data_IF_254475268856
#
_entry.id   IF_254475268856
#
_cell.length_a   1.000
_cell.length_b   1.000
_cell.length_c   1.000
_cell.angle_alpha   90.00
_cell.angle_beta   90.00
_cell.angle_gamma   90.00
#
_symmetry.space_group_name_H-M   'P 1'
#
loop_
_entity.id
_entity.type
_entity.pdbx_description
1 polymer ?
#
# COMPACT_ATOMS: atom_id res chain seq x y z
N UNK A 1 -44.83 6.91 -7.82
CA UNK A 1 -44.39 5.79 -7.67
C UNK A 1 -43.16 5.01 -8.17
N UNK A 2 -41.87 5.58 -7.16
CA UNK A 2 -41.06 5.13 -7.78
C UNK A 2 -40.16 5.32 -5.81
N UNK A 3 -39.31 3.81 -6.22
CA UNK A 3 -39.15 2.78 -5.44
C UNK A 3 -37.95 3.48 -4.22
N UNK A 4 -38.15 3.68 -3.09
CA UNK A 4 -37.30 4.10 -1.71
C UNK A 4 -36.50 2.73 -1.16
N UNK A 5 -35.45 2.37 -2.46
CA UNK A 5 -34.72 1.41 -1.79
C UNK A 5 -33.61 1.16 -2.51
N UNK A 6 -32.74 1.47 -1.73
CA UNK A 6 -31.67 1.03 -0.72
C UNK A 6 -30.83 2.09 -0.43
N UNK A 7 -31.08 3.05 0.39
CA UNK A 7 -30.29 3.47 1.02
C UNK A 7 -29.36 3.27 2.92
N UNK A 8 -30.13 1.44 2.56
CA UNK A 8 -30.09 1.11 4.01
C UNK A 8 -27.94 0.37 3.61
N UNK A 9 -27.24 -0.17 3.22
CA UNK A 9 -26.25 -0.74 2.69
C UNK A 9 -25.21 0.20 3.44
N UNK A 10 -25.43 1.53 3.58
CA UNK A 10 -24.28 2.52 4.18
C UNK A 10 -24.18 2.55 6.07
N UNK A 11 -25.07 1.76 6.56
CA UNK A 11 -24.77 2.81 7.57
C UNK A 11 -24.41 1.39 8.68
N UNK A 12 -23.89 0.01 8.10
CA UNK A 12 -23.66 -0.84 8.98
C UNK A 12 -22.28 -1.01 9.46
N UNK A 13 -21.61 0.11 8.51
CA UNK A 13 -19.82 0.00 9.19
C UNK A 13 -19.47 0.54 10.32
N UNK A 14 -20.49 0.87 11.16
CA UNK A 14 -20.00 0.72 13.04
C UNK A 14 -19.09 -0.19 13.22
N UNK A 15 -17.62 0.47 12.75
CA UNK A 15 -16.05 -0.71 13.14
C UNK A 15 -16.59 -0.51 14.81
N UNK A 16 -17.11 -1.62 15.25
CA UNK A 16 -17.14 -1.89 16.73
C UNK A 16 -15.66 -2.05 16.69
N UNK A 17 -14.17 -2.18 17.23
CA UNK A 17 -12.65 -2.46 17.31
C UNK A 17 -13.01 -2.29 18.69
N UNK A 18 -13.50 -2.68 19.98
CA UNK A 18 -13.05 -3.14 20.98
C UNK A 18 -12.30 -4.77 21.14
N UNK A 19 -10.78 -4.65 21.20
CA UNK A 19 -10.04 -5.45 22.79
C UNK A 19 -8.71 -4.51 22.06
N UNK A 20 -8.18 -4.66 23.22
CA UNK A 20 -6.72 -4.61 23.97
C UNK A 20 -5.67 -4.76 22.68
N UNK A 21 -4.86 -3.72 22.75
CA UNK A 21 -3.69 -3.82 22.02
C UNK A 21 -2.57 -3.41 22.89
N UNK A 22 -2.04 -4.27 23.34
CA UNK A 22 0.15 -4.19 23.55
C UNK A 22 0.14 -3.36 22.81
N UNK A 23 1.26 -2.71 23.70
CA UNK A 23 2.34 -1.61 23.09
C UNK A 23 2.18 -1.19 21.71
N UNK A 24 1.96 0.42 21.59
CA UNK A 24 1.19 0.85 20.43
C UNK A 24 2.26 1.19 19.30
N UNK A 25 3.44 0.09 19.30
CA UNK A 25 4.53 -0.45 18.06
C UNK A 25 4.98 -1.52 17.91
N UNK A 26 4.24 -2.43 18.82
CA UNK A 26 4.69 -3.56 18.64
C UNK A 26 3.83 -4.68 18.66
N UNK A 27 3.00 -4.42 17.93
CA UNK A 27 1.83 -5.70 17.36
C UNK A 27 2.32 -6.61 15.66
N UNK A 28 1.76 -7.60 16.06
CA UNK A 28 2.26 -8.48 14.73
C UNK A 28 2.07 -8.08 13.60
N UNK A 29 0.90 -7.44 13.52
CA UNK A 29 0.63 -6.49 12.10
C UNK A 29 1.93 -5.66 11.58
N UNK A 30 2.28 -4.73 12.75
CA UNK A 30 3.82 -3.82 12.93
C UNK A 30 4.96 -4.77 12.30
N UNK A 31 5.49 -5.88 12.71
CA UNK A 31 5.58 -6.33 12.88
C UNK A 31 6.34 -7.27 11.70
N UNK A 32 4.92 -7.69 10.92
CA UNK A 32 4.71 -8.46 9.59
C UNK A 32 5.41 -7.74 8.32
N UNK A 33 4.85 -6.05 8.46
CA UNK A 33 5.29 -4.93 7.54
C UNK A 33 6.39 -4.88 7.42
N UNK A 34 7.22 -4.55 8.57
CA UNK A 34 8.28 -4.36 8.86
C UNK A 34 9.59 -5.28 8.21
N UNK A 35 9.02 -6.40 8.06
CA UNK A 35 9.68 -7.75 8.26
C UNK A 35 9.76 -7.97 6.59
N UNK A 36 8.63 -7.56 5.68
CA UNK A 36 7.62 -8.12 4.66
C UNK A 36 7.08 -7.55 3.66
N UNK A 37 7.70 -6.07 4.19
CA UNK A 37 6.68 -4.92 3.80
C UNK A 37 4.80 -5.37 3.68
N UNK A 38 4.17 -3.93 2.90
CA UNK A 38 2.60 -3.49 3.41
C UNK A 38 2.23 -4.67 2.39
N UNK A 39 2.50 -5.31 1.78
CA UNK A 39 1.66 -6.59 0.70
C UNK A 39 1.55 -7.63 1.73
N UNK A 40 2.38 -7.63 2.22
CA UNK A 40 2.27 -9.17 3.13
C UNK A 40 0.77 -9.65 4.07
N UNK A 41 0.59 -8.03 4.30
CA UNK A 41 -0.99 -8.17 4.88
C UNK A 41 -2.12 -8.39 3.92
N UNK A 42 -3.35 -9.07 4.65
CA UNK A 42 -5.05 -8.96 3.64
C UNK A 42 -5.20 -7.09 3.46
N UNK A 43 -5.80 -7.16 2.98
CA UNK A 43 -6.40 -5.78 2.41
C UNK A 43 -7.39 -5.43 3.49
N UNK A 44 -8.18 -6.39 4.10
CA UNK A 44 -8.70 -6.70 5.29
C UNK A 44 -8.00 -5.78 6.38
N UNK A 45 -6.73 -6.45 6.64
CA UNK A 45 -6.07 -5.63 7.64
C UNK A 45 -5.59 -4.79 7.73
N UNK A 46 -5.52 -3.79 6.89
CA UNK A 46 -4.80 -2.37 6.39
C UNK A 46 -5.28 -1.58 7.29
N UNK A 47 -6.82 -1.49 7.21
CA UNK A 47 -7.13 -0.47 8.29
C UNK A 47 -6.52 -0.25 9.77
N UNK A 48 -6.58 -2.01 10.33
CA UNK A 48 -5.93 -2.39 11.41
C UNK A 48 -4.64 -1.76 11.91
N UNK A 49 -3.63 -1.86 10.62
CA UNK A 49 -2.32 -1.52 10.97
C UNK A 49 -2.39 -0.04 11.18
N UNK A 50 -3.42 0.92 9.94
CA UNK A 50 -2.64 1.79 9.86
C UNK A 50 -3.45 2.97 11.35
N UNK A 51 -4.21 2.33 11.88
CA UNK A 51 -4.67 2.66 13.50
C UNK A 51 -3.98 2.32 14.33
N UNK A 52 -3.11 1.37 13.99
CA UNK A 52 -2.11 0.94 15.39
C UNK A 52 -1.05 1.70 14.69
N UNK A 53 -0.10 1.89 13.83
CA UNK A 53 0.81 2.60 13.44
C UNK A 53 0.38 4.15 13.80
N UNK A 54 -0.75 4.70 13.83
CA UNK A 54 -1.15 5.83 14.22
C UNK A 54 -1.35 5.99 15.76
N UNK A 55 -1.80 5.56 16.55
CA UNK A 55 -1.56 4.91 17.87
C UNK A 55 0.17 4.80 18.64
N UNK A 56 0.81 4.63 18.25
CA UNK A 56 2.16 4.85 17.89
C UNK A 56 3.02 5.97 18.27
N UNK A 57 3.15 6.75 19.80
CA UNK A 57 3.66 7.82 20.24
C UNK A 57 4.66 8.20 20.02
N UNK A 58 5.92 6.83 19.03
CA UNK A 58 7.52 7.03 19.11
C UNK A 58 7.32 7.22 17.42
N UNK A 59 7.12 8.55 16.98
CA UNK A 59 7.39 8.92 15.67
C UNK A 59 8.89 8.87 14.93
N UNK A 60 10.28 8.11 15.98
CA UNK A 60 11.00 7.77 15.25
C UNK A 60 11.13 6.28 14.74
N UNK A 61 10.35 5.54 15.68
CA UNK A 61 10.46 3.68 15.39
C UNK A 61 9.15 4.04 14.39
N UNK A 62 8.05 4.28 13.85
CA UNK A 62 7.10 4.76 13.06
C UNK A 62 8.03 5.07 11.91
N UNK A 63 8.57 5.89 11.68
CA UNK A 63 9.57 5.97 10.70
C UNK A 63 10.31 5.26 10.01
N UNK A 64 11.06 4.35 11.33
CA UNK A 64 11.83 3.27 10.64
C UNK A 64 11.30 1.98 10.27
N UNK A 65 10.03 1.70 10.69
CA UNK A 65 8.89 0.96 10.33
C UNK A 65 8.89 1.20 8.74
N UNK A 66 8.40 2.39 8.50
CA UNK A 66 7.94 2.74 7.07
C UNK A 66 8.98 2.69 6.30
N UNK A 67 10.58 3.40 6.43
CA UNK A 67 11.41 2.62 5.76
C UNK A 67 11.70 1.74 5.09
N UNK A 68 11.81 0.99 6.45
CA UNK A 68 12.07 -0.76 6.55
C UNK A 68 11.29 -1.61 5.45
N UNK A 69 9.73 -1.27 5.57
CA UNK A 69 8.47 -1.63 4.79
C UNK A 69 8.68 -1.30 3.25
N UNK A 70 9.07 -0.01 3.18
CA UNK A 70 9.26 0.72 1.83
C UNK A 70 10.55 0.11 0.77
N UNK A 71 11.83 -0.12 1.59
CA UNK A 71 13.00 -0.52 1.03
C UNK A 71 12.72 -1.96 0.47
N UNK A 72 12.31 -3.04 1.33
CA UNK A 72 11.58 -4.29 0.98
C UNK A 72 10.68 -4.82 -0.19
N UNK A 73 9.96 -3.70 0.06
CA UNK A 73 8.67 -3.45 -1.15
C UNK A 73 9.73 -2.92 -2.66
N UNK A 74 10.72 -2.15 -2.44
CA UNK A 74 11.08 -1.63 -3.48
C UNK A 74 12.18 -2.64 -4.21
N UNK A 75 12.81 -3.26 -3.27
CA UNK A 75 13.93 -4.46 -3.54
C UNK A 75 13.03 -5.75 -4.48
N UNK A 76 12.07 -6.02 -3.73
CA UNK A 76 10.55 -7.41 -3.91
C UNK A 76 10.18 -6.45 -5.57
N UNK A 77 10.03 -5.39 -5.32
CA UNK A 77 9.19 -4.85 -6.91
C UNK A 77 10.45 -4.78 -8.05
N UNK A 78 11.88 -4.61 -7.41
CA UNK A 78 12.93 -4.10 -8.46
C UNK A 78 13.26 -5.57 -8.85
N UNK A 79 13.06 -7.14 -7.94
CA UNK A 79 13.61 -8.28 -8.42
C UNK A 79 12.45 -8.79 -9.28
N UNK A 80 10.88 -8.73 -8.65
CA UNK A 80 9.92 -8.62 -9.51
C UNK A 80 9.52 -8.30 -11.01
N UNK A 81 10.40 -6.97 -11.24
CA UNK A 81 10.25 -6.18 -12.55
C UNK A 81 11.16 -6.30 -13.53
N UNK A 82 11.63 -7.51 -13.39
CA UNK A 82 12.87 -8.03 -14.83
C UNK A 82 11.50 -8.13 -16.02
N UNK A 83 10.47 -7.68 -15.89
CA UNK A 83 9.42 -6.96 -17.04
C UNK A 83 9.62 -6.09 -17.80
N UNK A 84 10.86 -5.25 -17.50
CA UNK A 84 11.13 -4.15 -17.99
C UNK A 84 12.84 -3.89 -18.58
N UNK A 85 12.69 -5.02 -18.69
CA UNK A 85 13.74 -5.17 -19.60
C UNK A 85 13.92 -6.09 -20.83
N UNK A 86 14.26 -5.88 -21.88
CA UNK A 86 14.20 -5.98 -23.33
C UNK A 86 13.37 -5.86 -24.09
N UNK A 87 12.01 -6.55 -24.85
CA UNK A 87 11.77 -5.92 -26.25
C UNK A 87 10.65 -4.77 -25.87
N UNK A 88 10.46 -4.75 -24.80
CA UNK A 88 8.99 -3.97 -23.92
C UNK A 88 9.87 -2.56 -23.47
N UNK A 89 10.70 -2.31 -23.07
CA UNK A 89 11.55 -1.17 -22.72
C UNK A 89 12.20 -0.40 -24.32
N UNK A 90 12.51 -1.72 -25.44
CA UNK A 90 13.15 -0.60 -26.94
C UNK A 90 11.40 -0.20 -27.03
N UNK A 91 10.70 -0.60 -27.03
CA UNK A 91 8.89 -0.12 -27.93
C UNK A 91 8.51 1.33 -27.11
N UNK A 92 9.18 0.97 -25.87
CA UNK A 92 8.87 2.20 -24.86
C UNK A 92 9.77 3.45 -25.90
N UNK A 93 10.73 3.35 -25.71
CA UNK A 93 11.69 4.55 -26.22
C UNK A 93 11.35 4.44 -27.89
N UNK A 94 11.43 3.63 -28.83
CA UNK A 94 10.46 3.83 -30.04
C UNK A 94 9.35 5.24 -30.01
N UNK A 95 8.16 4.75 -28.84
CA UNK A 95 7.18 5.53 -29.35
C UNK A 95 7.33 6.44 -28.48
N UNK A 96 8.22 7.11 -27.64
CA UNK A 96 8.52 8.30 -27.21
C UNK A 96 9.44 8.99 -28.18
N UNK A 97 10.36 8.74 -28.96
CA UNK A 97 10.77 9.17 -30.17
C UNK A 97 9.93 9.82 -30.94
N UNK A 98 9.30 8.95 -31.02
CA UNK A 98 7.69 9.32 -32.60
C UNK A 98 7.02 10.45 -31.91
N UNK A 99 6.84 10.09 -30.48
CA UNK A 99 5.99 11.29 -29.61
C UNK A 99 6.78 12.93 -30.26
N UNK A 100 8.17 12.63 -29.98
CA UNK A 100 8.90 14.17 -29.74
C UNK A 100 8.88 14.41 -31.06
N UNK A 101 8.95 13.21 -32.22
CA UNK A 101 9.64 13.48 -33.74
C UNK A 101 7.92 14.20 -34.22
N UNK A 102 6.73 14.00 -33.55
CA UNK A 102 5.99 15.05 -34.27
C UNK A 102 5.19 15.81 -33.54
N UNK A 103 6.24 16.74 -32.04
CA UNK A 103 5.80 17.67 -31.47
C UNK A 103 6.63 18.48 -32.00
N UNK A 104 7.29 18.59 -32.39
CA UNK A 104 8.91 19.14 -33.33
C UNK A 104 9.05 19.45 -34.23
N UNK A 105 7.90 18.63 -35.37
CA UNK A 105 8.04 18.79 -36.93
C UNK A 105 6.50 19.04 -37.23
#
# INVERSE_FOLDING_TARGET
MVKLFPLLFFVSISFGFEKDQEAPCNGEKIQKVAKKGLRSLKISEIPSYLVELKNCKDKAKVKTIKNSANEKQLEDDAENNKSFVGRTSGCAYCIMALIVYLVFV
#
